data_IF_198660928005
#
_entry.id   IF_198660928005
#
_cell.length_a   1.000
_cell.length_b   1.000
_cell.length_c   1.000
_cell.angle_alpha   90.00
_cell.angle_beta   90.00
_cell.angle_gamma   90.00
#
_symmetry.space_group_name_H-M   'P 1'
#
loop_
_entity.id
_entity.type
_entity.pdbx_description
1 polymer ?
#
# COMPACT_ATOMS: atom_id res chain seq x y z
N UNK A 1 4.66 -1.09 0.17
CA UNK A 1 5.81 -0.59 -0.37
C UNK A 1 5.66 -0.11 -1.80
N UNK A 2 5.68 0.60 -2.52
CA UNK A 2 6.02 1.82 -3.65
C UNK A 2 7.45 1.38 -5.10
N UNK A 3 6.90 2.24 -5.61
CA UNK A 3 8.02 3.04 -6.57
C UNK A 3 8.26 4.15 -6.04
N UNK A 4 9.34 4.39 -5.45
CA UNK A 4 10.14 5.70 -5.30
C UNK A 4 10.27 6.20 -6.04
N UNK A 5 10.12 7.64 -6.22
CA UNK A 5 10.60 8.50 -7.05
C UNK A 5 11.68 9.62 -6.66
N UNK A 6 11.87 9.36 -5.62
CA UNK A 6 13.68 9.63 -4.43
C UNK A 6 13.99 9.48 -3.80
N UNK A 7 15.40 9.73 -3.03
CA UNK A 7 16.00 8.92 -2.52
C UNK A 7 15.77 8.79 -0.91
N UNK A 8 14.31 8.71 -0.90
CA UNK A 8 13.81 8.46 0.68
C UNK A 8 13.18 6.67 0.34
N UNK A 9 13.76 6.10 1.48
CA UNK A 9 13.39 4.99 1.74
C UNK A 9 12.34 5.54 3.16
N UNK A 10 11.23 4.52 3.16
CA UNK A 10 10.47 4.52 4.43
C UNK A 10 11.07 3.10 5.45
N UNK A 11 11.34 3.64 6.65
CA UNK A 11 11.47 2.79 7.56
C UNK A 11 10.51 1.81 7.87
N UNK A 12 9.57 1.67 7.55
CA UNK A 12 8.31 0.43 7.13
C UNK A 12 7.65 0.66 6.18
N UNK A 13 6.91 0.05 5.88
CA UNK A 13 5.69 0.27 4.83
C UNK A 13 4.76 -0.21 5.80
N UNK A 14 3.26 0.19 6.44
CA UNK A 14 2.31 -1.09 6.57
C UNK A 14 1.16 -0.69 5.29
N UNK A 15 0.24 -2.11 5.08
CA UNK A 15 -0.72 -2.07 3.82
C UNK A 15 -1.41 -2.82 4.63
N UNK A 16 -3.18 -1.77 4.44
CA UNK A 16 -3.81 -2.34 4.88
C UNK A 16 -5.16 -2.94 3.47
N UNK A 17 -5.14 -4.22 3.42
CA UNK A 17 -6.36 -4.50 2.16
C UNK A 17 -8.08 -4.59 3.11
N UNK A 18 -9.05 -4.06 2.51
CA UNK A 18 -9.99 -3.94 3.41
C UNK A 18 -10.93 -4.07 2.15
N UNK A 19 -11.52 -4.81 2.24
CA UNK A 19 -12.89 -5.39 1.09
C UNK A 19 -14.41 -4.18 1.80
N UNK A 20 -14.47 -3.27 0.86
CA UNK A 20 -15.90 -2.19 0.63
C UNK A 20 -16.45 -2.68 -0.48
N UNK A 21 -17.98 -1.78 -0.45
CA UNK A 21 -18.28 -1.32 -1.47
C UNK A 21 -18.83 0.46 -1.88
N UNK A 22 -18.68 0.65 -3.03
CA UNK A 22 -19.01 2.23 -3.47
C UNK A 22 -20.01 2.42 -4.28
N UNK A 23 -21.23 2.87 -4.25
CA UNK A 23 -22.33 2.89 -5.47
C UNK A 23 -22.93 1.73 -4.73
N UNK A 24 -22.80 0.36 -4.06
CA UNK A 24 -23.46 -1.01 -4.41
C UNK A 24 -22.22 -1.75 -4.85
N UNK A 25 -21.60 -1.76 -5.52
CA UNK A 25 -20.17 -2.37 -6.55
C UNK A 25 -19.12 -2.57 -5.59
N UNK A 26 -18.90 -3.90 -5.75
CA UNK A 26 -17.74 -3.87 -4.81
C UNK A 26 -16.29 -3.41 -5.25
N UNK A 27 -15.54 -3.49 -3.95
CA UNK A 27 -14.24 -2.30 -3.77
C UNK A 27 -13.38 -3.08 -3.00
N UNK A 28 -12.28 -2.61 -2.95
CA UNK A 28 -11.26 -2.91 -2.40
C UNK A 28 -10.46 -1.20 -1.97
N UNK A 29 -10.19 -1.38 -0.94
CA UNK A 29 -9.66 0.08 -0.05
C UNK A 29 -8.67 -0.43 0.37
N UNK A 30 -7.29 -0.21 -0.34
CA UNK A 30 -5.93 0.09 0.37
C UNK A 30 -5.51 0.99 0.71
N UNK A 31 -5.46 1.19 1.94
CA UNK A 31 -4.92 2.00 3.01
C UNK A 31 -3.16 1.51 3.34
N UNK A 32 -2.27 2.72 2.54
CA UNK A 32 -1.22 2.49 2.73
C UNK A 32 -0.38 3.75 3.11
N UNK A 33 0.43 3.65 4.72
CA UNK A 33 1.01 4.14 5.48
C UNK A 33 2.86 3.60 4.89
N UNK A 34 3.72 5.15 4.85
CA UNK A 34 5.03 4.90 5.23
C UNK A 34 5.45 5.36 5.90
N UNK A 35 6.46 5.24 6.70
CA UNK A 35 6.98 5.71 8.21
C UNK A 35 8.14 6.08 7.11
N UNK A 36 8.03 7.72 6.71
CA UNK A 36 9.05 8.34 6.28
C UNK A 36 9.15 9.56 7.02
N UNK A 37 10.06 9.71 8.06
CA UNK A 37 10.38 11.37 8.00
C UNK A 37 10.97 12.15 7.20
N UNK A 38 10.48 13.52 6.89
CA UNK A 38 10.65 14.37 6.00
C UNK A 38 11.41 15.82 6.78
N UNK A 39 12.61 16.11 6.18
CA UNK A 39 13.02 17.42 6.64
C UNK A 39 12.30 18.38 6.23
N UNK A 40 11.39 19.28 6.86
CA UNK A 40 11.13 20.12 7.05
C UNK A 40 11.85 21.61 6.21
N UNK A 41 13.10 21.86 6.64
CA UNK A 41 13.83 22.67 6.26
C UNK A 41 15.06 22.86 4.99
N UNK A 42 14.73 21.44 4.29
CA UNK A 42 15.82 20.19 3.63
C UNK A 42 15.01 20.36 2.23
N UNK A 43 13.38 20.44 2.49
CA UNK A 43 12.26 20.63 1.56
C UNK A 43 12.42 19.45 0.86
N UNK A 44 12.46 18.45 0.90
CA UNK A 44 12.04 17.13 0.36
C UNK A 44 10.42 16.42 0.37
N UNK A 45 10.06 16.10 -0.57
CA UNK A 45 8.81 14.98 -0.51
C UNK A 45 8.90 13.50 -1.19
N UNK A 46 8.63 12.84 -0.30
CA UNK A 46 8.81 11.69 -0.57
C UNK A 46 7.61 10.91 -1.41
N UNK A 47 8.48 11.17 -3.09
CA UNK A 47 7.36 11.25 -3.75
C UNK A 47 7.35 9.39 -4.50
N UNK A 48 6.30 8.68 -4.53
CA UNK A 48 5.97 7.87 -4.61
C UNK A 48 4.83 7.43 -6.13
N UNK A 49 4.98 6.40 -6.54
CA UNK A 49 3.97 5.85 -7.96
C UNK A 49 3.21 4.75 -6.72
N UNK A 50 2.30 4.19 -6.94
CA UNK A 50 1.48 3.28 -6.15
C UNK A 50 0.95 2.50 -7.84
N UNK A 51 1.03 1.63 -8.26
CA UNK A 51 0.33 0.60 -9.18
C UNK A 51 -0.91 0.21 -8.55
N UNK A 52 -2.16 0.09 -9.01
CA UNK A 52 -3.15 -0.61 -8.63
C UNK A 52 -3.94 -1.25 -9.97
N UNK A 53 -4.55 -2.25 -9.59
CA UNK A 53 -5.28 -3.34 -10.20
C UNK A 53 -6.62 -2.09 -10.77
N UNK A 54 -6.54 -2.07 -12.15
CA UNK A 54 -7.93 -1.40 -12.72
C UNK A 54 -8.73 -3.01 -13.70
N UNK A 55 -9.95 -2.33 -13.73
CA UNK A 55 -10.34 -3.27 -14.38
C UNK A 55 -10.96 -2.81 -15.78
N UNK A 56 -10.57 -3.19 -16.90
CA UNK A 56 -11.04 -2.97 -18.18
C UNK A 56 -12.07 -2.73 -18.41
N UNK A 57 -11.63 -1.35 -19.45
CA UNK A 57 -12.71 -0.05 -19.59
C UNK A 57 -13.97 -0.76 -19.71
N UNK A 58 -15.06 -1.58 -20.03
CA UNK A 58 -16.26 -1.67 -20.17
C UNK A 58 -17.03 -0.59 -19.27
N UNK A 59 -17.17 -0.63 -17.97
CA UNK A 59 -17.90 0.15 -17.40
C UNK A 59 -17.21 1.51 -17.03
N UNK A 60 -16.81 2.05 -17.86
CA UNK A 60 -15.91 3.68 -17.48
C UNK A 60 -17.34 4.93 -18.09
N UNK A 61 -18.49 4.55 -18.64
CA UNK A 61 -18.96 5.27 -19.21
C UNK A 61 -19.86 6.38 -18.27
N UNK A 62 -20.16 5.76 -17.08
CA UNK A 62 -21.16 6.50 -16.42
C UNK A 62 -20.78 6.04 -14.98
N UNK A 63 -19.58 6.16 -14.40
CA UNK A 63 -19.37 4.89 -13.12
C UNK A 63 -17.95 5.28 -12.37
N UNK A 64 -17.84 5.54 -10.81
CA UNK A 64 -16.78 5.75 -10.22
C UNK A 64 -15.68 5.19 -10.50
N UNK A 65 -14.11 4.85 -10.95
CA UNK A 65 -13.09 4.34 -10.88
C UNK A 65 -12.31 4.19 -9.67
N UNK A 66 -11.86 5.01 -8.87
CA UNK A 66 -10.93 5.36 -7.86
C UNK A 66 -11.54 6.39 -6.83
N UNK A 67 -11.38 6.12 -5.72
CA UNK A 67 -11.70 7.02 -4.60
C UNK A 67 -10.24 7.25 -3.57
N UNK A 68 -9.91 8.18 -3.05
CA UNK A 68 -9.04 8.53 -2.22
C UNK A 68 -9.59 8.99 -0.66
N UNK A 69 -8.84 8.79 0.40
CA UNK A 69 -9.31 8.58 1.37
C UNK A 69 -8.33 8.95 2.63
N UNK A 70 -8.36 10.07 3.10
CA UNK A 70 -7.64 10.47 3.89
C UNK A 70 -7.38 9.42 5.34
N UNK A 71 -6.44 9.17 5.27
CA UNK A 71 -5.98 7.93 6.66
C UNK A 71 -4.94 9.33 7.92
N UNK A 72 -5.00 10.58 7.19
CA UNK A 72 -3.96 11.21 8.50
C UNK A 72 -5.14 11.46 9.72
N UNK A 73 -6.49 11.27 9.95
CA UNK A 73 -7.46 11.25 11.00
C UNK A 73 -6.83 10.76 12.40
N UNK A 74 -7.07 11.47 12.97
CA UNK A 74 -6.93 10.90 14.55
C UNK A 74 -8.10 9.84 14.32
N UNK A 75 -8.87 9.11 14.36
CA UNK A 75 -9.53 7.94 14.00
C UNK A 75 -9.18 6.85 13.05
N UNK A 76 -8.80 7.38 11.78
CA UNK A 76 -7.78 6.29 11.22
C UNK A 76 -6.43 6.19 11.54
N UNK A 77 -5.70 6.49 12.21
CA UNK A 77 -4.56 6.59 13.01
C UNK A 77 -5.04 6.06 14.45
N UNK A 78 -5.48 5.83 15.21
CA UNK A 78 -6.19 5.09 16.41
C UNK A 78 -6.62 3.44 15.91
N UNK A 79 -7.37 3.68 14.69
CA UNK A 79 -7.43 2.38 14.17
C UNK A 79 -6.66 1.57 13.56
N UNK A 80 -5.30 2.47 12.78
CA UNK A 80 -4.14 1.26 12.59
C UNK A 80 -3.27 1.29 13.50
N UNK A 81 -3.46 2.21 14.52
CA UNK A 81 -2.11 1.63 15.38
C UNK A 81 -2.64 0.71 16.21
N UNK A 82 -4.04 0.54 16.91
CA UNK A 82 -5.00 -0.65 17.15
C UNK A 82 -4.49 -1.87 16.74
N UNK A 83 -5.08 -1.72 15.05
CA UNK A 83 -4.81 -3.60 14.77
C UNK A 83 -3.20 -3.63 14.61
N UNK A 84 -2.25 -2.61 14.54
CA UNK A 84 -0.68 -3.04 14.38
C UNK A 84 -0.07 -3.31 16.11
N UNK A 85 -1.33 -2.75 16.87
CA UNK A 85 -0.66 -3.42 18.24
C UNK A 85 -1.07 -4.72 18.35
N UNK A 86 -2.67 -4.86 18.12
CA UNK A 86 -3.28 -6.41 18.28
C UNK A 86 -2.40 -7.68 17.25
N UNK A 87 -1.98 -7.28 16.18
CA UNK A 87 -1.32 -8.33 15.15
C UNK A 87 0.16 -8.53 16.05
N UNK A 88 0.72 -7.31 16.26
CA UNK A 88 2.05 -7.90 17.28
C UNK A 88 2.53 -8.65 18.11
N UNK A 89 1.07 -8.93 18.77
CA UNK A 89 0.87 -9.68 19.95
C UNK A 89 0.77 -10.82 19.97
N UNK A 90 0.45 -11.39 18.12
CA UNK A 90 0.52 -12.56 17.66
C UNK A 90 2.40 -13.23 17.00
N UNK A 91 3.20 -12.49 17.61
CA UNK A 91 4.69 -12.41 16.93
C UNK A 91 5.45 -12.85 18.43
N UNK A 92 6.44 -14.01 18.53
CA UNK A 92 7.17 -14.34 19.58
C UNK A 92 8.31 -13.01 19.80
N UNK A 93 8.83 -12.87 20.68
CA UNK A 93 9.81 -12.01 21.56
C UNK A 93 11.17 -12.11 21.38
N UNK A 94 11.92 -11.19 20.82
CA UNK A 94 13.01 -10.47 21.17
C UNK A 94 13.65 -9.54 21.00
N UNK A 95 14.62 -8.86 21.65
CA UNK A 95 14.87 -7.13 21.51
C UNK A 95 15.93 -6.49 20.27
N UNK A 96 15.61 -5.23 19.99
CA UNK A 96 16.35 -4.39 18.63
C UNK A 96 16.56 -2.60 18.61
N UNK A 97 17.36 -1.59 18.27
CA UNK A 97 17.56 -0.50 17.76
C UNK A 97 17.31 -0.23 16.12
N UNK A 98 17.69 1.35 16.07
CA UNK A 98 17.49 2.35 14.36
C UNK A 98 17.86 3.10 13.98
N UNK A 99 17.41 3.42 12.75
CA UNK A 99 17.40 4.82 11.88
C UNK A 99 18.30 5.52 10.63
N UNK A 100 17.87 6.64 9.55
CA UNK A 100 17.33 7.30 8.73
C UNK A 100 17.97 8.53 7.63
N UNK A 101 17.51 9.29 7.28
CA UNK A 101 16.89 9.87 5.87
C UNK A 101 17.75 11.40 5.24
N UNK A 102 17.25 12.00 4.03
CA UNK A 102 16.08 12.44 2.92
C UNK A 102 16.78 13.79 2.21
N UNK A 103 16.68 13.87 0.75
CA UNK A 103 16.59 15.45 0.06
C UNK A 103 16.51 16.08 -1.50
N UNK A 104 15.85 16.64 -1.91
CA UNK A 104 14.83 17.23 -3.20
C UNK A 104 15.11 18.01 -4.35
N UNK A 105 14.77 18.06 -5.95
CA UNK A 105 14.03 19.02 -6.61
C UNK A 105 13.82 18.71 -8.28
N UNK A 106 12.86 19.96 -8.95
CA UNK A 106 11.76 19.75 -9.58
C UNK A 106 11.29 20.75 -10.28
N UNK A 107 10.09 20.54 -11.15
CA UNK A 107 9.29 21.50 -12.16
C UNK A 107 8.98 21.22 -13.35
N UNK A 108 8.02 21.29 -13.83
CA UNK A 108 7.43 22.36 -15.41
C UNK A 108 6.30 22.53 -16.44
N UNK A 109 5.15 20.95 -16.40
CA UNK A 109 4.00 21.36 -17.23
C UNK A 109 2.52 20.92 -16.57
N UNK A 110 1.47 21.46 -17.72
CA UNK A 110 -0.18 21.55 -17.37
C UNK A 110 -0.15 20.32 -17.71
N UNK A 111 -0.92 19.29 -16.33
CA UNK A 111 -1.40 18.05 -15.72
C UNK A 111 -2.55 17.73 -14.99
N UNK A 112 -2.62 16.32 -15.08
CA UNK A 112 -4.34 15.86 -14.33
C UNK A 112 -4.52 16.08 -12.41
N UNK A 113 -5.61 16.22 -12.02
CA UNK A 113 -6.01 16.72 -10.79
C UNK A 113 -5.27 16.51 -10.30
N UNK A 114 -4.75 17.22 -9.12
CA UNK A 114 -3.96 16.80 -7.84
C UNK A 114 -4.81 17.18 -6.25
N UNK A 115 -5.02 16.35 -5.75
CA UNK A 115 -5.98 16.20 -4.51
C UNK A 115 -5.24 16.27 -3.38
N UNK A 116 -5.36 17.12 -2.34
CA UNK A 116 -4.59 17.24 -1.09
C UNK A 116 -5.58 16.34 -0.32
N UNK A 117 -5.18 15.18 0.24
CA UNK A 117 -5.88 13.96 0.94
C UNK A 117 -4.62 13.60 2.33
N UNK A 118 -5.05 14.44 3.39
CA UNK A 118 -4.52 14.18 4.88
C UNK A 118 -2.81 15.76 4.45
N UNK A 119 -2.04 14.72 4.69
CA UNK A 119 -0.61 14.59 4.64
C UNK A 119 0.23 15.14 3.09
N UNK A 120 -0.90 14.26 2.21
CA UNK A 120 -0.18 14.07 0.74
C UNK A 120 -1.03 14.50 -0.21
N UNK A 121 -0.27 15.62 -1.31
CA UNK A 121 -0.65 15.60 -3.08
C UNK A 121 -1.04 14.39 -3.35
N UNK A 122 -1.90 13.99 -4.03
CA UNK A 122 -2.45 12.66 -4.76
C UNK A 122 -2.81 13.36 -6.33
N UNK A 123 -2.39 12.10 -7.18
CA UNK A 123 -3.16 12.39 -8.60
C UNK A 123 -2.97 10.92 -9.21
N UNK A 124 -3.69 10.59 -9.82
CA UNK A 124 -4.26 9.17 -10.01
C UNK A 124 -4.37 9.04 -11.64
N UNK A 125 -3.24 8.59 -12.55
CA UNK A 125 -3.38 8.58 -14.12
C UNK A 125 -3.59 6.85 -13.93
N UNK A 126 -5.07 6.87 -14.82
CA UNK A 126 -5.76 5.97 -15.18
C UNK A 126 -5.01 5.00 -16.19
N UNK A 127 -3.75 5.36 -16.94
CA UNK A 127 -2.67 4.26 -17.65
C UNK A 127 -1.12 4.81 -17.68
N UNK A 128 -0.36 4.14 -17.92
CA UNK A 128 0.76 4.34 -17.96
C UNK A 128 1.33 5.42 -19.56
N UNK A 129 0.30 5.88 -20.23
CA UNK A 129 0.68 6.60 -21.43
C UNK A 129 0.27 8.22 -20.29
N UNK A 130 -0.83 8.19 -19.87
CA UNK A 130 -1.23 9.25 -19.27
C UNK A 130 -0.55 9.53 -18.13
N UNK A 131 0.45 8.59 -16.90
CA UNK A 131 1.32 8.35 -16.16
C UNK A 131 2.75 9.58 -16.69
N UNK A 132 3.02 8.87 -17.62
CA UNK A 132 4.20 9.64 -18.44
C UNK A 132 4.15 11.22 -18.83
N UNK A 133 2.48 11.32 -19.46
CA UNK A 133 2.34 12.60 -20.31
C UNK A 133 1.70 13.58 -19.84
N UNK A 134 0.95 13.31 -18.81
CA UNK A 134 -0.15 13.95 -17.81
C UNK A 134 -0.14 14.11 -16.81
N UNK A 135 0.94 13.66 -16.11
CA UNK A 135 1.27 14.01 -14.45
C UNK A 135 2.03 15.33 -13.96
N UNK A 136 1.71 15.75 -13.43
CA UNK A 136 2.34 17.22 -12.75
C UNK A 136 3.65 17.44 -12.10
N UNK A 137 4.38 17.30 -13.38
CA UNK A 137 5.88 17.31 -12.48
C UNK A 137 6.37 18.71 -12.28
N UNK A 138 5.61 19.36 -11.87
CA UNK A 138 6.00 20.40 -11.20
C UNK A 138 5.40 20.95 -9.89
N UNK A 139 4.08 20.24 -9.30
CA UNK A 139 4.02 19.78 -7.72
C UNK A 139 4.86 18.77 -7.81
N UNK A 140 5.05 18.04 -8.46
CA UNK A 140 5.80 16.43 -8.14
C UNK A 140 7.15 16.41 -8.42
N UNK A 141 8.24 16.23 -8.31
CA UNK A 141 9.58 16.21 -8.43
C UNK A 141 10.07 15.13 -9.04
N UNK A 142 10.08 15.10 -10.61
CA UNK A 142 10.43 14.26 -11.68
C UNK A 142 12.07 13.96 -11.54
N UNK A 143 12.23 12.33 -11.17
CA UNK A 143 13.46 11.80 -11.09
C UNK A 143 14.17 11.96 -12.16
N UNK A 144 15.45 11.88 -12.05
CA UNK A 144 16.71 11.99 -13.13
C UNK A 144 16.80 10.43 -13.75
N UNK A 145 16.27 9.45 -13.08
CA UNK A 145 15.97 8.25 -13.54
C UNK A 145 14.62 7.58 -14.01
N UNK A 146 13.97 8.48 -13.64
CA UNK A 146 12.35 8.32 -13.96
C UNK A 146 12.09 7.02 -14.74
N UNK A 147 12.75 7.46 -16.44
CA UNK A 147 12.49 6.23 -17.27
C UNK A 147 12.98 4.91 -17.01
N UNK A 148 13.46 4.82 -15.65
CA UNK A 148 14.20 3.23 -15.30
C UNK A 148 12.98 2.94 -14.21
N UNK A 149 12.69 4.04 -13.69
CA UNK A 149 11.80 3.42 -12.85
C UNK A 149 10.75 2.90 -13.37
N UNK A 150 10.04 3.80 -14.03
CA UNK A 150 8.73 3.62 -15.07
C UNK A 150 8.64 2.07 -16.03
N UNK A 151 10.00 1.85 -16.59
CA UNK A 151 10.02 0.30 -17.18
C UNK A 151 9.62 -0.46 -16.17
N UNK A 152 10.09 -0.40 -14.59
CA UNK A 152 9.43 -1.39 -13.59
C UNK A 152 8.01 -1.74 -13.74
N UNK A 153 7.22 -0.48 -13.96
CA UNK A 153 5.83 -0.09 -14.21
C UNK A 153 5.11 -1.04 -15.53
N UNK A 154 6.38 -1.20 -16.41
CA UNK A 154 5.73 -2.10 -17.65
C UNK A 154 5.61 -3.70 -17.61
N UNK A 155 6.67 -4.13 -16.70
CA UNK A 155 6.77 -5.64 -16.05
C UNK A 155 5.66 -6.29 -16.31
N UNK A 156 5.34 -7.16 -16.88
CA UNK A 156 4.29 -8.15 -17.15
C UNK A 156 4.27 -9.34 -16.00
N UNK A 157 5.86 -9.31 -15.25
CA UNK A 157 5.50 -10.37 -14.77
C UNK A 157 5.12 -9.74 -12.85
N UNK A 158 5.46 -8.23 -13.03
CA UNK A 158 5.29 -7.66 -11.33
C UNK A 158 3.65 -7.05 -11.87
N UNK A 159 2.74 -6.95 -12.87
CA UNK A 159 1.82 -6.28 -13.69
C UNK A 159 1.05 -7.29 -14.52
N UNK A 160 0.78 -8.61 -14.23
CA UNK A 160 -0.01 -8.77 -15.48
C UNK A 160 -1.43 -8.64 -15.42
N UNK A 161 -1.66 -7.62 -14.70
CA UNK A 161 -3.15 -7.18 -14.91
C UNK A 161 -3.16 -5.44 -15.81
N UNK A 162 -4.18 -5.13 -16.09
CA UNK A 162 -4.66 -3.33 -16.28
C UNK A 162 -4.38 -2.52 -14.95
N UNK A 163 -3.48 -1.67 -14.62
CA UNK A 163 -3.20 -0.55 -13.81
C UNK A 163 -3.48 0.74 -14.34
N UNK A 164 -4.19 1.48 -13.05
CA UNK A 164 -3.71 3.20 -12.64
C UNK A 164 -2.88 2.95 -11.54
N UNK A 165 -2.04 4.32 -11.93
CA UNK A 165 -0.87 4.87 -11.02
C UNK A 165 -1.43 5.73 -10.27
N UNK A 166 -1.04 5.73 -9.16
CA UNK A 166 -1.27 7.06 -7.84
C UNK A 166 0.34 7.46 -7.72
N UNK A 167 0.41 8.65 -7.99
CA UNK A 167 1.48 9.35 -7.63
C UNK A 167 1.02 10.24 -6.66
N UNK A 168 1.32 10.24 -5.54
CA UNK A 168 1.61 10.37 -4.34
C UNK A 168 2.98 11.03 -3.45
N UNK A 169 2.55 12.28 -3.05
CA UNK A 169 3.56 13.28 -2.46
C UNK A 169 3.67 13.42 -0.95
N UNK A 170 4.11 13.35 -0.21
CA UNK A 170 4.45 13.83 1.08
C UNK A 170 4.71 15.20 0.88
N UNK A 171 3.80 16.12 2.09
CA UNK A 171 4.10 17.70 1.52
C UNK A 171 4.25 17.81 3.47
N UNK A 172 4.98 16.94 4.44
CA UNK A 172 4.77 17.61 5.72
C UNK A 172 5.65 16.28 5.96
N UNK A 173 6.62 15.63 6.97
CA UNK A 173 6.41 14.42 7.63
C UNK A 173 5.55 13.77 7.61
N UNK A 174 5.37 12.26 7.68
CA UNK A 174 4.03 11.69 7.46
C UNK A 174 4.40 10.18 7.84
N UNK A 175 5.21 10.41 9.30
CA UNK A 175 5.84 9.01 10.09
C UNK A 175 4.16 8.52 11.14
N UNK A 176 3.93 7.44 10.64
CA UNK A 176 2.71 6.52 11.15
C UNK A 176 1.78 7.56 10.21
N UNK A 177 1.91 8.03 8.93
CA UNK A 177 0.97 8.85 8.38
C UNK A 177 0.48 7.74 7.41
N UNK A 178 -0.30 8.08 6.11
CA UNK A 178 -0.31 7.51 4.91
C UNK A 178 -1.76 8.07 4.05
N UNK A 179 -2.38 7.31 3.14
CA UNK A 179 -4.13 7.70 2.46
C UNK A 179 -4.11 5.98 2.21
N UNK A 180 -5.48 6.34 2.07
CA UNK A 180 -6.34 4.96 1.26
C UNK A 180 -6.61 5.67 -0.03
N UNK A 181 -6.57 4.45 -0.99
CA UNK A 181 -7.18 4.54 -2.24
C UNK A 181 -8.59 3.16 -2.31
N UNK A 182 -9.28 3.61 -2.93
CA UNK A 182 -10.21 2.74 -3.41
C UNK A 182 -10.89 2.39 -4.71
N UNK A 183 -10.37 1.08 -4.97
CA UNK A 183 -10.42 0.90 -6.34
C UNK A 183 -11.37 -0.66 -6.79
N UNK A 184 -12.18 -0.72 -7.91
CA UNK A 184 -12.94 -1.86 -8.36
C UNK A 184 -12.55 -2.91 -7.67
N UNK A 185 -13.26 -3.89 -6.61
CA UNK A 185 -12.57 -5.61 -6.55
C UNK A 185 -12.08 -6.28 -7.92
N UNK A 186 -10.66 -6.63 -8.09
CA UNK A 186 -10.37 -7.30 -8.86
C UNK A 186 -10.05 -8.74 -8.71
N UNK A 187 -11.17 -9.46 -8.04
CA UNK A 187 -11.38 -10.78 -7.62
C UNK A 187 -10.23 -11.27 -7.12
N UNK A 188 -9.41 -10.64 -6.65
CA UNK A 188 -8.24 -10.83 -5.66
C UNK A 188 -7.86 -9.46 -5.25
N UNK A 189 -7.05 -10.03 -4.05
CA UNK A 189 -6.83 -8.93 -2.93
C UNK A 189 -5.03 -8.55 -2.83
N UNK A 190 -5.19 -7.19 -3.31
CA UNK A 190 -4.00 -6.72 -3.88
C UNK A 190 -3.00 -6.19 -2.68
N UNK A 191 -1.96 -6.12 -2.83
CA UNK A 191 -0.68 -5.67 -2.04
C UNK A 191 0.29 -5.33 -2.96
N UNK A 192 0.73 -3.21 -3.19
CA UNK A 192 1.65 -3.27 -3.91
C UNK A 192 2.77 -3.57 -3.01
N UNK A 193 3.83 -4.27 -3.40
CA UNK A 193 5.25 -4.40 -2.47
C UNK A 193 6.35 -4.36 -3.60
N UNK A 194 6.03 -4.90 -4.82
CA UNK A 194 7.27 -4.44 -5.91
C UNK A 194 8.22 -3.35 -5.88
N UNK A 195 9.50 -3.19 -5.65
CA UNK A 195 10.40 -1.84 -5.63
C UNK A 195 11.06 -1.70 -7.22
N UNK A 196 11.45 -0.63 -7.73
CA UNK A 196 12.05 -0.14 -9.13
C UNK A 196 13.41 -0.79 -9.41
N UNK A 197 13.56 -0.86 -10.71
CA UNK A 197 14.64 -1.94 -10.98
C UNK A 197 16.04 -1.28 -10.23
N UNK A 198 16.44 -2.17 -9.80
CA UNK A 198 17.92 -2.02 -9.48
C UNK A 198 19.03 -3.50 -9.67
N UNK A 199 20.33 -3.21 -10.06
CA UNK A 199 21.30 -3.95 -10.40
C UNK A 199 20.93 -5.24 -8.92
N UNK A 200 20.38 -5.52 -8.33
CA UNK A 200 20.80 -6.48 -7.35
C UNK A 200 19.13 -7.20 -7.89
N UNK A 201 19.08 -8.83 -8.40
CA UNK A 201 18.26 -9.59 -8.49
C UNK A 201 17.14 -9.67 -6.80
N UNK A 202 17.50 -9.34 -5.88
CA UNK A 202 16.72 -9.44 -4.42
C UNK A 202 16.71 -7.74 -3.56
N UNK A 203 15.43 -7.57 -2.98
CA UNK A 203 15.03 -6.38 -2.82
C UNK A 203 14.71 -6.56 -1.04
N UNK A 204 15.57 -5.60 -0.49
CA UNK A 204 15.32 -5.59 0.72
C UNK A 204 13.67 -5.24 1.10
N UNK A 205 12.64 -6.26 1.48
CA UNK A 205 11.21 -5.56 2.03
C UNK A 205 11.34 -5.17 3.46
N UNK A 206 10.46 -3.84 3.53
CA UNK A 206 9.96 -3.86 5.22
C UNK A 206 8.51 -3.30 4.57
N UNK A 207 7.70 -4.93 5.07
CA UNK A 207 6.25 -4.32 4.83
C UNK A 207 5.19 -5.11 5.98
N UNK A 208 4.21 -4.45 6.50
CA UNK A 208 3.32 -4.99 7.23
C UNK A 208 2.01 -5.52 6.55
N UNK A 209 1.70 -6.15 6.34
CA UNK A 209 0.56 -6.45 5.23
C UNK A 209 -0.57 -7.16 6.77
N UNK A 210 -2.13 -6.28 6.14
CA UNK A 210 -3.08 -6.86 7.06
C UNK A 210 -4.32 -6.63 5.89
N UNK A 211 -4.95 -8.28 5.89
CA UNK A 211 -5.99 -8.72 4.95
C UNK A 211 -7.17 -8.57 6.01
N UNK A 212 -8.07 -7.81 5.36
CA UNK A 212 -9.51 -8.16 6.22
C UNK A 212 -10.58 -8.99 5.70
N UNK A 213 -11.02 -9.92 6.40
CA UNK A 213 -11.89 -10.98 5.51
C UNK A 213 -13.26 -11.03 6.25
N UNK A 214 -13.56 -11.54 5.39
CA UNK A 214 -15.78 -11.63 5.65
C UNK A 214 -16.29 -13.47 5.81
N UNK A 215 -14.91 -13.94 6.38
CA UNK A 215 -15.42 -15.12 6.53
C UNK A 215 -14.13 -16.01 7.05
N UNK A 216 -14.41 -17.52 6.90
CA UNK A 216 -13.20 -18.62 7.73
C UNK A 216 -11.74 -18.07 6.59
N UNK A 217 -10.53 -18.25 7.06
CA UNK A 217 -9.10 -17.76 6.88
C UNK A 217 -8.51 -19.18 6.39
N UNK A 218 -8.59 -20.25 5.18
CA UNK A 218 -7.92 -21.36 4.64
C UNK A 218 -6.84 -20.90 4.95
N UNK A 219 -5.55 -19.89 4.95
CA UNK A 219 -4.60 -20.00 4.83
C UNK A 219 -3.02 -19.72 5.80
N UNK A 220 -2.52 -20.28 6.91
CA UNK A 220 -1.43 -19.65 7.37
C UNK A 220 -0.50 -19.14 6.98
N UNK A 221 0.08 -18.65 5.77
CA UNK A 221 0.83 -18.25 4.64
C UNK A 221 0.01 -17.41 3.78
N UNK A 222 0.80 -16.08 3.27
CA UNK A 222 0.79 -15.45 2.44
C UNK A 222 1.32 -15.25 1.36
N UNK A 223 1.06 -15.57 0.52
CA UNK A 223 1.57 -15.98 -1.34
C UNK A 223 2.22 -14.69 -1.50
N UNK A 224 3.69 -14.41 -0.67
CA UNK A 224 4.75 -13.49 -0.66
C UNK A 224 5.79 -14.92 -0.80
N UNK A 225 6.77 -15.21 -1.73
CA UNK A 225 7.88 -15.96 -2.11
C UNK A 225 9.06 -15.43 -1.18
N UNK A 226 9.62 -16.44 -0.39
CA UNK A 226 10.92 -15.77 0.14
C UNK A 226 11.90 -16.94 0.09
N UNK A 227 13.10 -16.50 -0.05
CA UNK A 227 14.09 -17.35 -0.41
C UNK A 227 15.04 -18.56 0.59
N UNK A 228 14.54 -18.21 2.09
CA UNK A 228 14.87 -18.69 3.14
C UNK A 228 13.80 -19.25 3.66
N UNK A 229 14.29 -20.19 4.78
CA UNK A 229 12.97 -21.15 5.31
C UNK A 229 12.82 -20.52 6.69
N UNK A 230 13.71 -19.14 7.08
CA UNK A 230 13.19 -18.62 7.93
C UNK A 230 13.79 -17.02 7.61
N UNK A 231 12.85 -15.89 7.57
CA UNK A 231 13.19 -14.53 7.34
C UNK A 231 12.90 -13.20 8.54
N UNK A 232 13.66 -12.09 8.48
CA UNK A 232 12.96 -11.67 10.30
C UNK A 232 11.29 -10.76 9.92
N UNK A 233 11.31 -10.17 11.23
CA UNK A 233 10.28 -9.02 10.83
C UNK A 233 10.85 -7.86 11.53
N UNK A 234 11.13 -6.75 11.52
CA UNK A 234 11.77 -5.61 12.13
C UNK A 234 10.82 -4.98 13.11
N UNK A 235 10.39 -5.02 14.24
CA UNK A 235 9.47 -4.16 15.19
C UNK A 235 10.20 -3.37 16.39
N UNK A 236 9.21 -2.17 16.41
CA UNK A 236 9.56 -1.78 17.89
C UNK A 236 9.68 -2.03 18.75
N UNK A 237 9.97 -3.55 18.83
CA UNK A 237 9.96 -4.38 20.26
C UNK A 237 11.16 -5.40 19.84
N UNK A 238 11.19 -6.02 18.26
CA UNK A 238 12.36 -6.97 18.57
C UNK A 238 12.98 -7.13 16.77
N UNK A 239 13.54 -8.38 16.63
CA UNK A 239 14.03 -8.18 15.34
C UNK A 239 13.54 -9.93 15.00
N UNK A 240 12.36 -10.20 15.09
CA UNK A 240 11.46 -11.60 15.47
C UNK A 240 11.90 -12.49 14.16
N UNK A 241 12.22 -14.20 14.49
CA UNK A 241 12.73 -14.80 13.46
C UNK A 241 10.99 -15.61 12.73
N UNK A 242 10.78 -15.39 11.52
CA UNK A 242 9.53 -15.98 11.27
C UNK A 242 9.78 -17.22 10.35
N UNK A 243 8.87 -18.17 9.65
CA UNK A 243 9.45 -19.44 9.32
C UNK A 243 8.55 -19.55 8.01
N UNK A 244 9.45 -20.02 7.02
CA UNK A 244 8.44 -19.55 5.60
C UNK A 244 8.01 -21.09 5.73
N UNK A 245 6.56 -20.93 5.14
CA UNK A 245 5.46 -21.96 5.16
C UNK A 245 5.86 -22.54 3.52
N UNK A 246 6.37 -24.62 3.67
CA UNK A 246 6.57 -25.27 2.25
C UNK A 246 5.44 -25.21 1.50
N UNK A 247 5.37 -24.77 0.46
CA UNK A 247 3.72 -25.10 0.05
C UNK A 247 4.30 -25.66 -1.87
N UNK A 248 3.04 -26.43 -1.91
CA UNK A 248 3.20 -26.66 -3.98
C UNK A 248 4.28 -25.56 -4.75
N UNK A 249 3.64 -24.39 -4.17
CA UNK A 249 4.06 -23.19 -5.24
C UNK A 249 5.66 -22.73 -4.40
N UNK A 250 6.22 -23.49 -3.85
CA UNK A 250 7.59 -23.09 -3.53
C UNK A 250 7.74 -22.43 -1.82
N UNK A 251 8.58 -21.88 -1.58
CA UNK A 251 8.10 -21.31 -0.22
C UNK A 251 7.77 -20.21 -0.04
N UNK A 252 7.02 -19.71 1.00
CA UNK A 252 5.99 -18.96 1.01
C UNK A 252 6.30 -18.12 2.54
N UNK A 253 5.88 -16.39 2.61
CA UNK A 253 5.60 -15.92 3.96
C UNK A 253 4.66 -16.58 5.21
N UNK A 254 5.01 -17.15 6.07
CA UNK A 254 3.55 -17.52 7.28
C UNK A 254 2.61 -15.87 7.30
N UNK A 255 1.82 -16.54 8.02
CA UNK A 255 0.62 -15.59 8.26
C UNK A 255 -0.25 -15.75 9.41
N UNK A 256 -0.09 -14.56 10.15
CA UNK A 256 -1.07 -15.17 11.76
C UNK A 256 -2.43 -14.72 11.29
N UNK A 257 -3.97 -14.80 12.62
CA UNK A 257 -4.89 -14.82 12.25
C UNK A 257 -5.18 -13.79 13.60
N UNK A 258 -6.21 -12.54 13.32
CA UNK A 258 -6.80 -11.96 14.75
C UNK A 258 -8.50 -11.95 14.19
N UNK A 259 -8.90 -12.81 14.96
CA UNK A 259 -10.45 -13.06 15.03
C UNK A 259 -11.34 -12.75 16.57
N UNK A 260 -10.77 -11.44 17.22
CA UNK A 260 -11.56 -10.61 17.99
C UNK A 260 -12.57 -10.14 17.39
N UNK A 261 -13.54 -10.64 17.30
CA UNK A 261 -15.45 -10.00 16.82
C UNK A 261 -14.82 -8.81 17.36
N UNK A 262 -15.24 -8.67 18.86
CA UNK A 262 -15.34 -7.21 19.42
C UNK A 262 -14.30 -6.21 18.93
N UNK A 263 -13.42 -6.59 18.85
CA UNK A 263 -12.47 -5.47 18.67
C UNK A 263 -12.35 -5.34 17.16
N UNK A 264 -12.42 -6.17 16.03
CA UNK A 264 -13.20 -5.98 14.90
C UNK A 264 -14.09 -4.97 14.61
N UNK A 265 -15.12 -5.20 15.75
CA UNK A 265 -16.32 -4.14 15.22
C UNK A 265 -15.86 -3.19 15.76
N UNK A 266 -15.49 -2.89 16.97
CA UNK A 266 -14.86 -1.24 17.08
C UNK A 266 -13.83 -0.73 16.56
N UNK A 267 -12.99 -1.38 15.62
CA UNK A 267 -11.92 -0.69 14.79
C UNK A 267 -12.29 -0.42 13.71
N UNK A 268 -13.49 -1.26 13.45
CA UNK A 268 -14.21 -1.43 11.56
C UNK A 268 -14.98 -0.17 11.65
N UNK A 269 -15.60 0.80 12.87
CA UNK A 269 -16.55 2.01 13.23
C UNK A 269 -15.21 3.37 13.22
N UNK A 270 -14.10 2.89 13.55
CA UNK A 270 -13.19 4.02 13.13
C UNK A 270 -12.55 4.13 11.59
N UNK A 271 -12.99 4.02 10.59
CA UNK A 271 -12.40 3.70 9.36
C UNK A 271 -13.21 4.83 8.51
N UNK A 272 -12.79 5.54 7.90
CA UNK A 272 -13.32 6.91 7.03
C UNK A 272 -14.75 6.04 6.15
N UNK A 273 -16.35 6.52 6.50
CA UNK A 273 -16.79 6.61 5.16
C UNK A 273 -17.21 6.78 4.24
N UNK A 274 -16.12 8.06 3.77
CA UNK A 274 -16.55 8.64 2.43
C UNK A 274 -14.86 8.31 1.78
N UNK A 275 -15.18 8.40 0.62
CA UNK A 275 -13.78 8.91 -0.10
C UNK A 275 -14.22 10.04 -1.23
N UNK A 276 -13.28 10.57 -1.47
CA UNK A 276 -12.93 11.75 -2.45
C UNK A 276 -12.76 11.30 -4.35
N UNK A 277 -13.76 11.42 -5.06
CA UNK A 277 -13.80 10.74 -6.52
C UNK A 277 -12.43 11.06 -6.92
N UNK A 278 -11.68 10.22 -7.73
CA UNK A 278 -10.40 10.90 -8.24
C UNK A 278 -10.18 11.98 -9.46
N UNK A 279 -11.46 11.31 -10.23
CA UNK A 279 -12.08 12.36 -11.41
C UNK A 279 -12.04 13.44 -11.42
N UNK A 280 -13.25 13.83 -10.34
CA UNK A 280 -13.92 15.54 -10.04
C UNK A 280 -13.75 15.74 -8.77
N UNK A 281 -13.45 15.18 -8.21
CA UNK A 281 -13.64 16.03 -6.79
C UNK A 281 -15.19 15.41 -5.30
N UNK A 282 -15.54 14.95 -6.35
CA UNK A 282 -16.91 15.02 -5.57
C UNK A 282 -16.58 13.50 -4.46
N UNK A 283 -17.85 13.76 -3.16
CA UNK A 283 -17.83 12.79 -2.28
C UNK A 283 -18.29 11.98 -2.58
N UNK A 284 -18.01 10.54 -2.15
CA UNK A 284 -18.80 9.25 -2.41
C UNK A 284 -18.51 8.28 -1.45
N UNK A 285 -20.04 7.86 -1.23
CA UNK A 285 -20.30 6.96 0.14
C UNK A 285 -19.90 5.34 0.62
N UNK A 286 -18.44 5.47 0.90
CA UNK A 286 -18.20 3.81 1.58
C UNK A 286 -18.77 2.74 2.60
N UNK A 287 -19.53 1.90 2.19
CA UNK A 287 -20.05 0.97 2.84
C UNK A 287 -19.08 -0.32 2.90
N UNK A 288 -18.67 -0.81 4.53
CA UNK A 288 -18.14 -1.74 4.27
C UNK A 288 -18.87 -2.98 5.21
N UNK A 289 -18.15 -4.32 5.13
CA UNK A 289 -19.15 -5.31 5.34
C UNK A 289 -18.06 -5.49 6.94
N UNK A 290 -19.13 -6.98 7.35
CA UNK A 290 -18.94 -7.46 8.41
C UNK A 290 -17.42 -8.24 8.16
N UNK A 291 -16.47 -7.87 8.77
CA UNK A 291 -15.22 -8.77 9.24
C UNK A 291 -14.90 -9.60 10.18
N UNK A 292 -14.41 -10.82 9.94
CA UNK A 292 -14.82 -11.93 10.80
C UNK A 292 -12.99 -12.28 10.91
N UNK A 293 -12.07 -11.77 10.33
CA UNK A 293 -10.64 -11.79 10.82
C UNK A 293 -9.85 -10.25 10.19
N UNK A 294 -8.94 -10.87 10.85
CA UNK A 294 -7.99 -9.98 10.18
C UNK A 294 -6.33 -11.16 10.10
N UNK A 295 -5.55 -10.79 8.79
CA UNK A 295 -4.35 -11.81 8.60
C UNK A 295 -3.57 -10.80 8.41
N UNK A 296 -2.49 -11.23 9.62
CA UNK A 296 -1.18 -10.35 9.23
C UNK A 296 -0.24 -11.40 8.87
N UNK A 297 0.59 -10.82 8.16
CA UNK A 297 1.71 -10.84 7.20
C UNK A 297 3.01 -10.21 7.59
N UNK A 298 4.36 -9.53 8.75
CA UNK A 298 5.11 -9.19 8.69
C UNK A 298 6.54 -9.39 7.57
N UNK A 299 7.14 -8.71 7.25
CA UNK A 299 8.13 -9.38 5.69
C UNK A 299 9.02 -8.62 5.95
N UNK A 300 10.04 -8.74 6.82
CA UNK A 300 11.90 -8.06 6.45
C UNK A 300 13.00 -9.50 5.75
N UNK A 301 12.61 -9.06 4.78
CA UNK A 301 13.67 -10.25 3.67
C UNK A 301 14.05 -9.54 3.17
N UNK A 302 14.80 -10.58 2.16
CA UNK A 302 15.36 -10.31 0.61
C UNK A 302 14.97 -11.35 -0.12
N UNK A 303 13.79 -10.92 -1.01
CA UNK A 303 13.28 -11.87 -1.81
C UNK A 303 13.41 -11.33 -3.46
N UNK A 304 13.09 -11.96 -4.50
CA UNK A 304 13.14 -11.51 -5.58
C UNK A 304 11.61 -10.62 -5.66
N UNK A 305 11.86 -9.75 -6.94
CA UNK A 305 10.96 -8.41 -6.97
C UNK A 305 9.35 -9.27 -7.19
N UNK A 306 8.05 -8.61 -6.46
CA UNK A 306 7.15 -9.27 -6.31
C UNK A 306 5.96 -8.19 -5.40
N UNK A 307 4.86 -8.42 -6.31
CA UNK A 307 3.58 -7.87 -5.76
C UNK A 307 2.70 -9.00 -5.10
N UNK A 308 2.14 -8.79 -3.95
CA UNK A 308 1.15 -9.86 -3.29
C UNK A 308 -0.32 -9.86 -3.74
N UNK A 309 -0.61 -11.44 -4.05
CA UNK A 309 -2.10 -10.58 -4.96
C UNK A 309 -2.43 -12.55 -4.08
N UNK A 310 -3.82 -12.09 -3.32
CA UNK A 310 -4.03 -13.38 -2.30
C UNK A 310 -5.50 -13.43 -2.74
N UNK A 311 -5.75 -14.71 -3.41
CA UNK A 311 -7.43 -15.67 -4.22
C UNK A 311 -8.18 -15.45 -2.78
N UNK A 312 -9.13 -14.87 -3.05
CA UNK A 312 -10.39 -15.16 -2.05
C UNK A 312 -11.59 -16.15 -2.59
N UNK A 313 -11.09 -17.24 -3.11
CA UNK A 313 -11.91 -17.96 -3.61
C UNK A 313 -11.44 -19.23 -3.09
#
# INVERSE_FOLDING_TARGET
MCLMLTPHEPASTHLHSIPCAVENKPCQLLVYINDLAVSDGDGDSALMIVAIPKLPNKDEANGFQFGLVDASTNKMKSQRNEVARECKELLPWEAVRSNGFSSRSKGLSRALIVHKVGNYNISVAPSLTELQDMVDWDKFTKPKDFDKRFSTLSDKKLFPFECAYVVAQAVVNVENDGFGIVFRDPEFRYFPTSHEHASSRLKSYDAKCYLYNQGEMQAGYFPFRVEKNSFKASENRGKVTIRGVKTKNGLMAQSFVLSNSEFLDENMKKLSRECINSQDGSKLRIVYPEINSISYCPINSNAVNQNIQVNVK
#
